data_IF_514488076742
#
_entry.id   IF_514488076742
#
_cell.length_a   1.000
_cell.length_b   1.000
_cell.length_c   1.000
_cell.angle_alpha   90.00
_cell.angle_beta   90.00
_cell.angle_gamma   90.00
#
_symmetry.space_group_name_H-M   'P 1'
#
loop_
_entity.id
_entity.type
_entity.pdbx_description
1 polymer ?
#
# COMPACT_ATOMS: atom_id res chain seq x y z
N UNK A 1 7.34 18.14 -11.98
CA UNK A 1 7.07 16.73 -11.42
C UNK A 1 6.04 16.76 -10.51
N UNK A 2 4.79 16.52 -10.64
CA UNK A 2 3.52 16.54 -9.57
C UNK A 2 4.09 15.30 -8.54
N UNK A 3 3.90 16.42 -7.16
CA UNK A 3 4.08 15.84 -5.89
C UNK A 3 3.31 15.32 -5.53
N UNK A 4 3.06 13.59 -5.32
CA UNK A 4 2.53 12.64 -5.06
C UNK A 4 2.09 12.25 -3.15
N UNK A 5 0.61 12.47 -3.72
CA UNK A 5 0.49 11.97 -1.58
C UNK A 5 0.98 10.51 -2.00
N UNK A 6 1.40 9.62 -0.57
CA UNK A 6 1.30 8.38 -0.19
C UNK A 6 1.38 7.75 1.16
N UNK A 7 -0.01 7.17 0.96
CA UNK A 7 0.10 6.45 2.43
C UNK A 7 0.50 5.06 2.38
N UNK A 8 1.04 4.64 4.01
CA UNK A 8 1.51 3.45 4.04
C UNK A 8 1.12 2.72 4.98
N UNK A 9 1.12 1.65 5.72
CA UNK A 9 0.27 0.99 6.47
C UNK A 9 1.14 -0.19 6.96
N UNK A 10 1.55 -0.72 7.81
CA UNK A 10 2.14 -1.38 8.63
C UNK A 10 1.53 -2.25 9.75
N UNK A 11 1.05 -3.52 9.39
CA UNK A 11 0.17 -4.14 10.39
C UNK A 11 1.25 -4.99 11.19
N UNK A 12 0.91 -5.51 12.12
CA UNK A 12 1.53 -6.36 12.87
C UNK A 12 1.18 -8.05 12.74
N UNK A 13 1.86 -8.53 11.91
CA UNK A 13 1.90 -10.08 11.23
C UNK A 13 2.77 -11.08 12.22
N UNK A 14 2.78 -10.49 13.75
CA UNK A 14 3.74 -11.32 14.96
C UNK A 14 2.85 -12.28 15.27
N UNK A 15 1.60 -12.15 15.25
CA UNK A 15 0.84 -12.77 16.02
C UNK A 15 0.45 -14.42 15.22
N UNK A 16 0.80 -15.87 16.46
CA UNK A 16 -0.16 -17.09 15.43
C UNK A 16 -0.75 -16.89 14.95
N UNK A 17 -0.95 -17.72 13.84
CA UNK A 17 -2.14 -17.69 12.95
C UNK A 17 -2.17 -17.17 11.63
N UNK A 18 -0.85 -15.91 11.14
CA UNK A 18 -0.94 -15.43 9.98
C UNK A 18 0.47 -16.08 9.02
N UNK A 19 0.79 -17.56 9.62
CA UNK A 19 1.47 -17.75 8.88
C UNK A 19 1.23 -19.43 8.97
N UNK A 20 0.81 -19.95 7.70
CA UNK A 20 0.19 -21.32 8.02
C UNK A 20 1.53 -22.53 7.04
N UNK A 21 2.01 -22.88 7.77
CA UNK A 21 3.32 -23.74 7.58
C UNK A 21 3.15 -24.75 6.05
N UNK A 22 1.86 -25.73 6.13
CA UNK A 22 1.68 -26.90 5.88
C UNK A 22 0.64 -26.29 4.44
N UNK A 23 -0.20 -25.20 4.59
CA UNK A 23 -0.84 -25.42 2.98
C UNK A 23 -0.47 -23.94 2.21
N UNK A 24 -0.20 -23.72 0.71
CA UNK A 24 0.13 -22.28 0.13
C UNK A 24 -1.70 -22.43 -0.21
N UNK A 25 -2.24 -21.27 -0.53
CA UNK A 25 -3.33 -20.92 -0.85
C UNK A 25 -3.22 -19.80 -1.78
N UNK A 26 -3.88 -19.57 -2.95
CA UNK A 26 -3.85 -18.14 -3.80
C UNK A 26 -4.09 -16.89 -2.52
N UNK A 27 -3.59 -16.05 -2.87
CA UNK A 27 -4.04 -15.09 -2.41
C UNK A 27 -5.10 -13.78 -2.49
N UNK A 28 -5.79 -13.53 -1.73
CA UNK A 28 -7.06 -13.09 -2.50
C UNK A 28 -7.29 -11.73 -3.39
N UNK A 29 -5.94 -11.35 -2.82
CA UNK A 29 -5.83 -9.87 -4.09
C UNK A 29 -5.43 -10.16 -5.14
N UNK A 30 -3.98 -11.12 -5.26
CA UNK A 30 -3.61 -11.10 -6.31
C UNK A 30 -3.14 -12.48 -6.91
N UNK A 31 -3.96 -13.59 -6.06
CA UNK A 31 -4.00 -14.99 -6.61
C UNK A 31 -2.74 -15.88 -6.70
N UNK A 32 -1.79 -14.84 -6.35
CA UNK A 32 -0.30 -15.70 -6.38
C UNK A 32 -0.74 -16.28 -5.20
N UNK A 33 -0.08 -17.66 -5.15
CA UNK A 33 0.42 -18.15 -4.11
C UNK A 33 0.97 -17.95 -2.78
N UNK A 34 0.59 -18.02 -1.69
CA UNK A 34 0.57 -17.64 -0.27
C UNK A 34 0.69 -18.52 0.82
N UNK A 35 2.02 -18.38 1.67
CA UNK A 35 1.34 -19.29 2.85
C UNK A 35 0.99 -18.45 3.98
N UNK A 36 0.80 -16.83 3.89
CA UNK A 36 0.59 -16.12 4.63
C UNK A 36 -1.13 -15.56 5.45
N UNK A 37 -1.69 -15.68 6.10
CA UNK A 37 -3.13 -15.47 6.54
C UNK A 37 -3.63 -13.51 6.70
N UNK A 38 -4.44 -13.34 6.50
CA UNK A 38 -5.09 -12.04 7.14
C UNK A 38 -5.59 -11.88 8.85
N UNK A 39 -5.83 -11.05 9.05
CA UNK A 39 -6.71 -11.68 10.54
C UNK A 39 -7.70 -12.22 10.49
N UNK A 40 -8.66 -12.29 9.54
CA UNK A 40 -9.68 -13.17 9.46
C UNK A 40 -9.21 -14.76 8.97
N UNK A 41 -7.88 -14.73 8.93
CA UNK A 41 -7.60 -16.07 8.30
C UNK A 41 -7.56 -16.31 6.89
N UNK A 42 -7.71 -15.61 6.10
CA UNK A 42 -8.02 -15.75 4.79
C UNK A 42 -6.75 -15.19 3.89
N UNK A 43 -6.35 -16.33 2.98
CA UNK A 43 -5.41 -16.23 2.37
C UNK A 43 -4.58 -14.99 1.49
N UNK A 44 -3.42 -13.90 2.12
CA UNK A 44 -3.44 -12.83 2.10
C UNK A 44 -1.61 -12.58 1.87
N UNK A 45 -1.39 -11.96 0.81
CA UNK A 45 0.15 -11.95 1.50
C UNK A 45 0.65 -10.32 2.20
N UNK A 46 1.65 -9.94 3.14
CA UNK A 46 1.52 -9.14 3.85
C UNK A 46 1.29 -7.94 3.02
N UNK A 47 2.57 -7.72 2.18
CA UNK A 47 2.27 -6.47 0.84
C UNK A 47 1.03 -5.70 0.46
N UNK A 48 -0.45 -7.12 0.36
CA UNK A 48 -1.24 -6.71 -0.40
C UNK A 48 -2.39 -6.72 0.61
N UNK A 49 -2.30 -6.59 1.71
CA UNK A 49 -3.33 -6.55 2.83
C UNK A 49 -3.13 -4.81 3.30
N UNK A 50 -1.50 -4.72 3.55
CA UNK A 50 -1.06 -3.38 3.64
C UNK A 50 -0.98 -2.43 2.71
N UNK A 51 -1.20 -2.65 1.25
CA UNK A 51 -1.87 -1.78 0.43
C UNK A 51 -3.38 -1.93 0.12
N UNK A 52 -3.87 -3.20 0.39
CA UNK A 52 -5.67 -2.25 0.23
C UNK A 52 -6.07 -1.76 1.23
N UNK A 53 -5.43 -1.77 2.54
CA UNK A 53 -5.82 -0.91 3.74
C UNK A 53 -5.25 0.71 3.27
N UNK A 54 -4.45 0.70 2.81
CA UNK A 54 -3.45 2.01 2.14
C UNK A 54 -4.50 2.71 1.31
N UNK A 55 -5.12 1.86 0.27
CA UNK A 55 -5.88 2.52 -0.61
C UNK A 55 -6.87 3.12 -0.24
N UNK A 56 -7.77 1.96 0.94
CA UNK A 56 -8.74 2.69 1.63
C UNK A 56 -8.71 3.81 2.15
N UNK A 57 -7.95 3.95 3.07
CA UNK A 57 -7.19 5.12 3.55
C UNK A 57 -7.04 6.22 2.35
N UNK A 58 -6.23 6.24 1.89
CA UNK A 58 -6.15 7.26 0.88
C UNK A 58 -7.30 7.75 0.10
N UNK A 59 -8.37 6.37 -0.71
CA UNK A 59 -9.41 7.11 -0.98
C UNK A 59 -10.26 7.65 -0.40
N UNK A 60 -10.33 7.32 1.41
CA UNK A 60 -11.52 7.76 2.42
C UNK A 60 -10.60 9.10 2.89
N UNK A 61 -9.38 9.60 3.10
CA UNK A 61 -8.45 10.51 3.32
C UNK A 61 -8.81 11.96 2.34
N UNK A 62 -8.67 11.45 1.16
CA UNK A 62 -8.37 12.34 -0.60
C UNK A 62 -9.48 13.62 -0.11
N UNK A 63 -10.96 12.90 0.34
CA UNK A 63 -12.04 14.06 0.50
C UNK A 63 -12.09 15.06 1.80
N UNK A 64 -10.78 14.83 2.52
CA UNK A 64 -10.47 15.49 4.16
C UNK A 64 -9.45 16.28 3.93
N UNK A 65 -8.38 16.17 2.80
CA UNK A 65 -6.81 16.36 3.04
C UNK A 65 -7.26 17.86 1.61
N UNK A 66 -7.17 18.99 2.43
CA UNK A 66 -6.54 20.11 1.58
C UNK A 66 -4.87 20.11 1.24
N UNK A 67 -4.56 19.93 -0.31
CA UNK A 67 -3.28 20.27 -0.49
C UNK A 67 -2.91 21.36 -1.03
N UNK A 68 -2.62 21.74 0.09
CA UNK A 68 -1.88 23.30 0.09
C UNK A 68 -0.65 23.34 -0.62
N UNK A 69 -0.10 21.98 -1.19
CA UNK A 69 1.04 22.40 -1.83
C UNK A 69 1.65 23.15 -3.04
N UNK A 70 2.27 24.15 -2.80
CA UNK A 70 2.50 25.57 -3.91
C UNK A 70 3.14 24.47 -5.09
N UNK A 71 3.07 24.43 -6.30
CA UNK A 71 3.93 23.53 -7.30
C UNK A 71 5.31 24.50 -7.11
N UNK A 72 6.39 24.04 -7.02
CA UNK A 72 7.69 24.62 -7.94
C UNK A 72 7.77 24.63 -9.17
N UNK A 73 8.05 26.12 -9.39
CA UNK A 73 8.15 26.41 -10.59
C UNK A 73 9.24 25.73 -11.31
N UNK A 74 9.12 25.42 -12.78
CA UNK A 74 9.51 24.32 -13.36
C UNK A 74 11.18 25.24 -13.69
N UNK A 75 12.25 24.89 -13.20
CA UNK A 75 13.74 25.19 -13.47
C UNK A 75 13.25 25.06 -15.06
N UNK A 76 13.26 26.49 -15.84
CA UNK A 76 13.71 26.30 -17.18
C UNK A 76 15.31 25.61 -17.16
N UNK A 77 15.91 24.56 -17.51
CA UNK A 77 17.32 24.55 -17.69
C UNK A 77 17.76 24.95 -18.81
N UNK A 78 18.69 25.99 -18.82
CA UNK A 78 18.69 26.94 -19.74
C UNK A 78 20.23 26.03 -20.06
N UNK A 79 19.85 25.50 -21.03
CA UNK A 79 21.09 24.30 -21.68
C UNK A 79 22.03 25.73 -22.40
N UNK A 80 23.21 25.76 -21.71
CA UNK A 80 24.08 27.08 -22.58
C UNK A 80 24.87 26.04 -23.84
N UNK A 81 24.50 26.85 -24.87
CA UNK A 81 24.91 26.03 -26.11
C UNK A 81 26.76 26.61 -26.49
#
# INVERSE_FOLDING_TARGET
MAALLVVRVHLDWTAPGHYDRDRSLPCRVCDTATKMRDAQGTACHQSCAEDEIARELLGTGRARIADERVPVPAQTLEVAR
#
